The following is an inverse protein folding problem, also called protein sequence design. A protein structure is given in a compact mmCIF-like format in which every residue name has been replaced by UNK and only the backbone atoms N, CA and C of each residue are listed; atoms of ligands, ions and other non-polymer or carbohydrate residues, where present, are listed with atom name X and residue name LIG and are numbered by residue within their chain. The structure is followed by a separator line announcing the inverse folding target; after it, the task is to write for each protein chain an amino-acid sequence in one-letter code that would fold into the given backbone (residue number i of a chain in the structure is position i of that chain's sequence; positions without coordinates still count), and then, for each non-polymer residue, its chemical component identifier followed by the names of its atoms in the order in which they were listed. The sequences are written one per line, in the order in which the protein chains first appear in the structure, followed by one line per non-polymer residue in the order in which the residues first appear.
data_IF_600551926680
#
_entry.id   IF_600551926680
#
_cell.length_a   1.000
_cell.length_b   1.000
_cell.length_c   1.000
_cell.angle_alpha   90.00
_cell.angle_beta   90.00
_cell.angle_gamma   90.00
#
_symmetry.space_group_name_H-M   'P 1'
#
loop_
_entity.id
_entity.type
_entity.pdbx_description
1 polymer ?
#
# COMPACT_ATOMS: atom_id res chain seq x y z
N UNK A 1 -14.14 8.20 -3.14
CA UNK A 1 -13.65 6.87 -4.03
C UNK A 1 -13.77 6.71 -5.67
N UNK A 2 -12.63 6.38 -6.43
CA UNK A 2 -12.73 5.95 -7.11
C UNK A 2 -13.28 5.13 -7.78
N UNK A 3 -14.41 5.43 -8.59
CA UNK A 3 -15.78 4.02 -9.18
C UNK A 3 -14.38 3.32 -9.97
N UNK A 4 -15.13 2.62 -10.60
CA UNK A 4 -14.92 1.30 -11.87
C UNK A 4 -14.22 2.44 -13.08
N UNK A 5 -15.63 3.38 -13.45
CA UNK A 5 -15.28 3.88 -15.05
C UNK A 5 -14.16 5.14 -14.62
N UNK A 6 -14.05 5.51 -13.44
CA UNK A 6 -12.45 6.24 -13.54
C UNK A 6 -11.34 5.95 -13.59
N UNK A 7 -11.26 4.27 -12.80
CA UNK A 7 -10.06 3.43 -12.88
C UNK A 7 -9.26 3.81 -14.35
N UNK A 8 -9.55 3.24 -15.43
CA UNK A 8 -8.44 2.60 -16.63
C UNK A 8 -8.02 4.53 -16.46
N UNK A 9 -8.35 5.68 -16.37
CA UNK A 9 -7.90 7.14 -16.23
C UNK A 9 -6.85 6.91 -14.88
N UNK A 10 -7.02 6.96 -13.80
CA UNK A 10 -6.19 6.50 -12.54
C UNK A 10 -5.03 5.78 -12.69
N UNK A 11 -5.42 4.70 -13.38
CA UNK A 11 -4.18 3.52 -13.53
C UNK A 11 -3.08 4.12 -14.86
N UNK A 12 -3.81 4.70 -16.17
CA UNK A 12 -3.23 5.48 -17.21
C UNK A 12 -2.26 6.66 -15.82
N UNK A 13 -2.92 7.08 -15.30
CA UNK A 13 -1.92 8.24 -14.05
C UNK A 13 -1.40 7.52 -13.48
N UNK A 14 -1.43 6.67 -13.13
CA UNK A 14 -0.30 6.04 -12.28
C UNK A 14 0.61 5.42 -12.64
N UNK A 15 0.06 4.54 -14.12
CA UNK A 15 1.60 3.77 -14.78
C UNK A 15 2.49 5.32 -15.56
N UNK A 16 1.93 5.95 -16.00
CA UNK A 16 2.69 7.88 -16.12
C UNK A 16 3.82 8.40 -15.59
N UNK A 17 3.62 8.03 -14.42
CA UNK A 17 4.17 8.18 -12.78
C UNK A 17 5.08 7.25 -12.43
N UNK A 18 4.97 5.92 -12.67
CA UNK A 18 5.81 4.77 -12.47
C UNK A 18 7.57 5.31 -13.11
N UNK A 19 8.66 5.18 -13.08
CA UNK A 19 9.68 5.25 -13.17
C UNK A 19 9.73 4.55 -14.61
N UNK A 20 10.89 4.85 -15.76
CA UNK A 20 10.62 4.48 -17.08
C UNK A 20 11.74 2.83 -16.99
N UNK A 21 12.27 3.01 -15.97
CA UNK A 21 13.04 1.31 -15.83
C UNK A 21 12.13 0.38 -15.81
N UNK A 22 10.96 0.78 -14.61
CA UNK A 22 10.04 -0.30 -14.16
C UNK A 22 8.58 -0.45 -15.12
N UNK A 23 8.47 0.58 -16.23
CA UNK A 23 7.23 1.06 -16.81
C UNK A 23 6.82 -0.96 -17.65
N UNK A 24 7.70 -1.28 -18.45
CA UNK A 24 7.70 -2.81 -18.27
C UNK A 24 7.24 -3.75 -17.63
N UNK A 25 7.34 -3.59 -16.30
CA UNK A 25 7.93 -4.20 -15.19
C UNK A 25 6.11 -4.18 -14.18
N UNK A 26 6.03 -3.47 -13.67
CA UNK A 26 5.25 -3.05 -13.31
C UNK A 26 3.78 -2.84 -13.80
N UNK A 27 2.75 -3.73 -13.28
CA UNK A 27 1.49 -3.42 -13.51
C UNK A 27 0.18 -2.77 -12.33
N UNK A 28 -1.04 -2.48 -12.64
CA UNK A 28 -1.87 -1.78 -11.75
C UNK A 28 -2.82 -2.42 -11.84
N UNK A 29 -3.67 -3.58 -10.79
CA UNK A 29 -5.24 -4.21 -11.76
C UNK A 29 -5.55 -3.87 -10.93
N UNK A 30 -7.07 -4.04 -11.05
CA UNK A 30 -8.43 -4.05 -10.14
C UNK A 30 -9.21 -4.46 -10.75
N UNK A 31 -9.89 -6.01 -10.36
CA UNK A 31 -10.68 -7.00 -10.17
C UNK A 31 -11.63 -6.80 -9.50
N UNK A 32 -12.77 -6.78 -10.26
CA UNK A 32 -14.41 -6.88 -9.41
C UNK A 32 -15.11 -7.99 -9.73
N UNK A 33 -15.57 -8.56 -8.80
CA UNK A 33 -16.11 -9.81 -7.98
C UNK A 33 -17.64 -9.57 -8.90
N UNK A 34 -17.59 -9.96 -10.47
CA UNK A 34 -19.25 -9.89 -11.42
C UNK A 34 -20.75 -10.69 -10.23
N UNK A 35 -20.26 -11.20 -9.65
CA UNK A 35 -21.67 -12.10 -8.63
C UNK A 35 -21.79 -11.36 -7.58
N UNK A 36 -20.88 -10.47 -6.63
CA UNK A 36 -20.95 -9.82 -5.54
C UNK A 36 -21.71 -8.79 -5.56
N UNK A 37 -22.60 -8.45 -4.68
CA UNK A 37 -23.31 -6.85 -4.02
C UNK A 37 -21.64 -6.28 -4.00
N UNK A 38 -22.11 -4.94 -4.19
CA UNK A 38 -21.51 -4.01 -3.04
C UNK A 38 -19.90 -3.71 -4.18
N UNK A 39 -19.96 -4.33 -5.39
CA UNK A 39 -18.56 -4.28 -5.90
C UNK A 39 -17.74 -4.79 -5.45
N UNK A 40 -17.45 -5.84 -4.54
CA UNK A 40 -16.35 -6.30 -4.08
C UNK A 40 -15.25 -6.80 -4.76
N UNK A 41 -14.25 -7.01 -4.19
CA UNK A 41 -13.19 -7.34 -5.62
C UNK A 41 -11.59 -6.73 -4.68
N UNK A 42 -10.73 -6.96 -5.59
CA UNK A 42 -9.47 -6.92 -5.06
C UNK A 42 -8.72 -6.15 -6.41
N UNK A 43 -7.70 -5.30 -5.46
CA UNK A 43 -6.71 -4.38 -6.09
C UNK A 43 -5.76 -4.81 -6.04
N UNK A 44 -4.57 -5.13 -7.28
CA UNK A 44 -3.16 -5.91 -7.49
C UNK A 44 -2.02 -5.16 -8.09
N UNK A 45 -0.92 -5.25 -7.20
CA UNK A 45 0.15 -4.48 -7.95
C UNK A 45 1.60 -5.76 -7.87
N UNK A 46 1.05 -5.95 -9.60
CA UNK A 46 2.59 -6.88 -9.59
C UNK A 46 3.50 -6.48 -10.70
N UNK A 47 4.53 -7.19 -10.17
CA UNK A 47 6.23 -6.91 -11.08
C UNK A 47 6.01 -7.83 -11.51
N UNK A 48 6.77 -7.91 -12.55
CA UNK A 48 7.08 -9.17 -13.80
C UNK A 48 6.37 -10.08 -13.79
N UNK A 49 4.82 -9.40 -13.88
CA UNK A 49 3.76 -10.55 -13.70
C UNK A 49 3.63 -11.35 -12.40
N UNK A 50 4.54 -11.02 -12.00
CA UNK A 50 3.84 -11.84 -10.45
C UNK A 50 3.01 -10.84 -9.24
N UNK A 51 2.21 -11.41 -8.84
CA UNK A 51 1.15 -10.44 -8.06
C UNK A 51 2.69 -10.59 -6.75
N UNK A 52 2.35 -9.07 -6.16
CA UNK A 52 3.43 -9.09 -5.13
C UNK A 52 2.53 -8.18 -3.96
N UNK A 53 1.66 -7.56 -4.37
CA UNK A 53 0.52 -6.83 -3.50
C UNK A 53 -0.79 -7.29 -3.61
N UNK A 54 -2.02 -7.73 -3.30
CA UNK A 54 -3.17 -8.70 -3.25
C UNK A 54 -3.66 -7.56 -2.16
N UNK A 55 -4.62 -6.73 -2.72
CA UNK A 55 -5.98 -6.11 -1.66
C UNK A 55 -7.07 -6.19 -1.61
N UNK A 56 -7.15 -7.72 -1.20
CA UNK A 56 -8.62 -7.71 -1.77
C UNK A 56 -9.80 -7.72 -0.05
N UNK A 57 -10.94 -7.17 -0.74
CA UNK A 57 -12.30 -6.53 0.15
C UNK A 57 -12.53 -7.89 1.17
N UNK A 58 -12.69 -8.86 0.33
CA UNK A 58 -13.67 -9.61 1.31
C UNK A 58 -12.32 -10.59 2.61
N UNK A 59 -10.75 -10.95 1.96
CA UNK A 59 -10.22 -11.20 2.74
C UNK A 59 -10.09 -9.75 4.33
N UNK A 60 -9.91 -8.61 3.93
CA UNK A 60 -9.47 -7.82 4.38
C UNK A 60 -11.03 -7.69 5.37
N UNK A 61 -11.99 -7.47 4.86
CA UNK A 61 -13.58 -7.59 5.87
C UNK A 61 -13.50 -8.50 6.90
N UNK A 62 -13.46 -10.16 6.40
CA UNK A 62 -13.09 -11.20 7.37
C UNK A 62 -12.02 -11.58 8.22
N UNK A 63 -11.11 -10.89 8.00
CA UNK A 63 -10.14 -10.68 8.89
C UNK A 63 -10.08 -9.72 9.65
N UNK A 64 -10.62 -8.59 9.45
CA UNK A 64 -11.10 -6.92 10.66
C UNK A 64 -12.30 -7.72 10.89
N UNK A 65 -13.19 -8.22 11.17
CA UNK A 65 -13.97 -9.31 11.78
C UNK A 65 -13.51 -9.51 12.88
N UNK A 66 -12.41 -10.86 12.49
CA UNK A 66 -11.56 -11.56 13.44
C UNK A 66 -11.21 -10.57 14.64
N UNK A 67 -10.61 -9.81 13.95
CA UNK A 67 -9.22 -8.53 15.02
C UNK A 67 -10.42 -8.07 16.04
N UNK A 68 -12.06 -7.20 15.88
CA UNK A 68 -12.93 -6.81 16.18
C UNK A 68 -13.39 -8.15 17.14
N UNK A 69 -13.49 -9.02 16.89
CA UNK A 69 -13.95 -9.97 18.34
C UNK A 69 -12.82 -10.46 19.18
N UNK A 70 -11.89 -10.73 18.68
CA UNK A 70 -10.87 -10.66 19.55
C UNK A 70 -10.20 -9.53 20.48
N UNK A 71 -10.14 -8.51 20.31
CA UNK A 71 -10.12 -7.25 20.84
C UNK A 71 -11.18 -7.10 21.54
N UNK A 72 -12.41 -7.01 21.54
CA UNK A 72 -13.63 -7.57 22.44
C UNK A 72 -13.53 -8.33 23.29
N UNK A 73 -12.81 -9.59 22.81
CA UNK A 73 -12.74 -10.58 24.83
C UNK A 73 -11.66 -10.16 24.88
N UNK A 74 -10.82 -9.47 24.69
CA UNK A 74 -9.46 -8.97 25.66
C UNK A 74 -9.88 -8.03 26.37
N UNK A 75 -10.73 -7.05 26.23
CA UNK A 75 -11.67 -6.04 27.12
C UNK A 75 -12.76 -6.31 27.13
N UNK A 76 -13.34 -7.25 27.29
CA UNK A 76 -14.35 -7.77 28.17
C UNK A 76 -16.14 -7.27 27.57
N UNK A 77 -15.77 -6.45 26.35
CA UNK A 77 -16.61 -5.51 25.89
C UNK A 77 -17.40 -6.27 24.89
N UNK A 78 -18.68 -6.77 25.01
CA UNK A 78 -19.89 -7.17 24.20
C UNK A 78 -20.75 -6.33 23.87
N UNK A 79 -20.79 -5.31 24.26
CA UNK A 79 -21.70 -3.90 24.36
C UNK A 79 -21.30 -3.42 22.59
N UNK A 80 -22.34 -3.32 21.57
CA UNK A 80 -22.91 -2.52 20.57
C UNK A 80 -23.54 -1.79 20.32
N UNK A 81 -23.82 -1.21 21.30
CA UNK A 81 -24.76 -0.21 21.85
C UNK A 81 -23.87 1.64 21.73
N UNK A 82 -22.84 1.17 22.36
CA UNK A 82 -21.85 2.36 22.63
C UNK A 82 -21.10 2.65 21.09
N UNK A 83 -21.45 3.39 20.53
CA UNK A 83 -21.16 3.92 18.53
C UNK A 83 -19.51 4.32 19.15
N UNK A 84 -19.02 4.70 20.18
CA UNK A 84 -17.71 5.62 20.86
C UNK A 84 -16.46 4.43 20.45
N UNK A 85 -17.17 3.38 21.30
CA UNK A 85 -15.99 2.44 21.74
C UNK A 85 -16.07 1.32 20.10
N UNK A 86 -17.02 0.91 19.74
CA UNK A 86 -17.29 0.79 18.48
C UNK A 86 -16.25 1.02 17.06
N UNK A 87 -16.40 2.36 17.14
CA UNK A 87 -15.50 2.92 16.23
C UNK A 87 -13.81 3.13 16.89
N UNK A 88 -13.48 3.14 18.05
CA UNK A 88 -12.08 2.70 18.79
C UNK A 88 -11.72 1.55 18.60
N UNK A 89 -12.75 0.31 18.44
CA UNK A 89 -12.43 -1.20 18.29
C UNK A 89 -12.15 -1.78 16.67
N UNK A 90 -12.89 -1.09 15.98
CA UNK A 90 -12.90 -1.04 14.74
C UNK A 90 -11.07 -0.17 13.83
N UNK A 91 -11.19 1.04 14.40
CA UNK A 91 -9.79 1.32 14.42
C UNK A 91 -9.04 0.94 14.63
N UNK A 92 -8.66 0.41 16.00
CA UNK A 92 -7.33 -0.73 16.33
C UNK A 92 -7.31 -2.26 15.15
N UNK A 93 -8.38 -2.58 14.99
CA UNK A 93 -8.68 -3.51 14.04
C UNK A 93 -8.09 -3.19 12.69
N UNK A 94 -8.33 -2.32 12.29
CA UNK A 94 -7.79 -1.63 11.32
C UNK A 94 -5.86 -1.35 10.78
N UNK A 95 -5.42 -1.03 12.05
CA UNK A 95 -4.26 -0.64 12.68
C UNK A 95 -3.82 -1.80 12.68
N UNK A 96 -4.15 -2.92 13.19
CA UNK A 96 -3.59 -4.05 13.08
C UNK A 96 -3.37 -4.92 11.67
N UNK A 97 -4.38 -4.78 11.25
CA UNK A 97 -4.55 -5.50 9.37
C UNK A 97 -3.57 -4.60 8.81
N UNK A 98 -3.03 -3.27 9.01
CA UNK A 98 -2.11 -1.99 7.99
C UNK A 98 -0.65 -2.85 8.81
N UNK A 99 -0.70 -2.95 10.09
CA UNK A 99 0.62 -3.66 10.35
C UNK A 99 1.05 -5.06 9.47
N UNK A 100 0.14 -6.04 9.88
CA UNK A 100 0.14 -6.77 9.02
C UNK A 100 0.27 -6.77 7.58
N UNK A 101 0.03 -5.61 6.72
CA UNK A 101 -0.21 -5.66 5.25
C UNK A 101 -1.31 -5.82 4.58
N UNK A 102 -2.48 -6.55 5.39
CA UNK A 102 -3.53 -6.79 4.84
C UNK A 102 -4.84 -5.59 4.71
N UNK A 103 -4.79 -5.53 3.15
CA UNK A 103 -5.67 -4.29 2.88
C UNK A 103 -7.05 -4.51 2.00
N UNK A 104 -7.69 -4.19 1.62
CA UNK A 104 -9.08 -4.10 0.53
C UNK A 104 -8.61 -3.21 -0.20
N UNK A 105 -9.47 -3.61 -1.52
CA UNK A 105 -9.49 -2.75 -2.38
C UNK A 105 -9.95 -1.33 -2.18
N UNK A 106 -10.68 -0.69 -1.44
CA UNK A 106 -11.18 0.78 -1.16
C UNK A 106 -9.53 1.00 -0.78
N UNK A 107 -9.25 0.56 -0.05
CA UNK A 107 -7.97 1.10 1.07
C UNK A 107 -6.91 1.68 -0.05
N UNK A 108 -6.47 0.90 -1.46
CA UNK A 108 -5.64 1.12 -2.43
C UNK A 108 -6.24 2.00 -3.16
N UNK A 109 -7.69 2.78 -3.20
CA UNK A 109 -8.25 3.79 -3.84
C UNK A 109 -8.35 4.76 -3.26
N UNK A 110 -8.45 4.79 -1.85
CA UNK A 110 -7.93 6.10 -1.03
C UNK A 110 -6.42 6.27 -1.11
N UNK A 111 -5.83 5.54 -0.99
CA UNK A 111 -4.00 5.63 -1.12
C UNK A 111 -3.88 6.28 -2.47
N UNK A 112 -4.68 5.79 -3.45
CA UNK A 112 -4.06 6.62 -4.87
C UNK A 112 -4.50 7.74 -5.03
N UNK A 113 -6.15 7.95 -3.95
CA UNK A 113 -6.66 9.31 -4.08
C UNK A 113 -5.74 10.35 -3.75
N UNK A 114 -4.88 9.94 -2.37
CA UNK A 114 -4.69 10.84 -1.50
C UNK A 114 -2.93 11.11 -2.30
N UNK A 115 -2.31 10.45 -2.67
CA UNK A 115 -1.16 10.07 -3.67
C UNK A 115 -1.33 11.47 -5.20
N UNK A 116 -2.27 11.02 -5.31
CA UNK A 116 -2.30 12.13 -6.50
C UNK A 116 -2.78 13.73 -6.50
N UNK A 117 -3.55 13.76 -4.93
CA UNK A 117 -3.69 15.07 -4.57
C UNK A 117 -2.93 15.61 -3.67
N UNK A 118 -1.85 14.89 -2.94
CA UNK A 118 -0.47 15.54 -2.37
C UNK A 118 0.42 15.59 -2.99
N UNK A 119 1.37 16.66 -2.88
CA UNK A 119 2.24 17.10 -3.17
C UNK A 119 3.65 15.54 -3.12
N UNK A 120 4.46 15.53 -4.19
CA UNK A 120 5.38 14.43 -3.54
C UNK A 120 6.48 14.08 -2.44
N UNK A 121 6.79 14.98 -1.63
CA UNK A 121 7.60 15.57 -0.73
C UNK A 121 6.44 15.89 0.60
N UNK A 122 5.42 15.43 0.19
CA UNK A 122 3.92 15.37 1.51
C UNK A 122 4.00 13.69 1.46
N UNK A 123 4.19 13.23 0.42
CA UNK A 123 3.64 12.19 0.26
C UNK A 123 5.01 11.15 0.62
N UNK A 124 6.16 11.51 0.40
CA UNK A 124 7.58 10.63 1.15
C UNK A 124 7.47 10.49 2.70
N UNK A 125 6.56 11.51 3.17
CA UNK A 125 6.92 11.69 4.51
C UNK A 125 5.57 11.01 5.00
N UNK A 126 4.39 10.38 4.66
CA UNK A 126 3.53 9.60 4.99
C UNK A 126 4.06 7.80 5.53
N UNK A 127 3.31 7.70 6.66
CA UNK A 127 3.27 6.77 7.22
C UNK A 127 2.62 5.12 6.48
N UNK A 128 1.42 5.91 5.47
CA UNK A 128 1.03 4.85 4.94
C UNK A 128 1.86 3.80 4.24
N UNK A 129 1.88 3.09 4.05
CA UNK A 129 2.71 1.66 3.32
C UNK A 129 2.37 1.64 1.85
N UNK A 130 1.37 1.42 1.35
CA UNK A 130 0.68 2.05 -0.06
C UNK A 130 1.40 3.04 -0.34
N UNK A 131 1.13 4.60 0.24
CA UNK A 131 1.75 5.38 -0.33
C UNK A 131 3.33 5.75 -0.36
N UNK A 132 3.99 4.87 0.34
CA UNK A 132 5.39 4.43 0.43
C UNK A 132 6.07 3.85 -0.82
N UNK A 133 5.00 3.10 -1.19
CA UNK A 133 5.41 2.25 -2.08
C UNK A 133 4.72 2.79 -3.47
N UNK A 134 3.76 3.77 -3.58
CA UNK A 134 3.59 4.78 -4.94
C UNK A 134 4.38 5.53 -5.21
N UNK A 135 5.38 6.04 -4.12
CA UNK A 135 6.57 7.13 -4.22
C UNK A 135 7.73 6.38 -4.39
N UNK A 136 8.33 5.29 -3.67
CA UNK A 136 9.00 4.64 -4.29
C UNK A 136 9.12 4.25 -5.80
N UNK A 137 8.14 3.78 -6.71
CA UNK A 137 8.00 3.30 -8.13
C UNK A 137 7.56 4.57 -8.83
N UNK A 138 7.50 5.88 -8.06
CA UNK A 138 7.90 7.05 -8.78
C UNK A 138 8.96 7.79 -9.62
N UNK A 139 8.67 8.17 -10.73
CA UNK A 139 9.85 8.47 -11.89
C UNK A 139 10.09 10.04 -11.18
N UNK A 140 9.25 10.97 -10.38
CA UNK A 140 9.63 12.45 -9.58
C UNK A 140 10.66 12.04 -8.13
N UNK A 141 10.47 10.74 -7.95
CA UNK A 141 11.47 10.03 -6.73
C UNK A 141 13.09 9.87 -7.50
N UNK A 142 13.53 10.70 -7.18
CA UNK A 142 15.34 10.87 -7.89
C UNK A 142 16.02 9.87 -7.49
N UNK A 143 17.36 9.63 -8.12
CA UNK A 143 18.22 8.90 -7.19
C UNK A 143 19.20 9.51 -6.12
N UNK A 144 19.00 10.70 -5.91
CA UNK A 144 19.83 11.28 -4.77
C UNK A 144 18.53 10.70 -3.44
N UNK A 145 17.24 11.39 -4.19
CA UNK A 145 16.26 10.77 -2.89
C UNK A 145 16.19 9.37 -2.31
N UNK A 146 16.45 8.63 -3.63
CA UNK A 146 16.48 7.10 -2.78
C UNK A 146 17.46 6.84 -2.24
N UNK A 147 18.50 7.33 -2.64
CA UNK A 147 19.96 7.35 -1.99
C UNK A 147 19.92 7.77 -0.07
N UNK A 148 18.91 8.71 -0.24
CA UNK A 148 18.57 9.32 1.37
C UNK A 148 17.49 8.09 2.37
N UNK A 149 16.61 7.52 0.90
CA UNK A 149 15.62 6.82 1.96
C UNK A 149 16.58 5.90 2.26
N UNK A 150 17.39 4.95 2.55
CA UNK A 150 18.19 3.70 2.87
C UNK A 150 18.08 3.76 4.02
N UNK A 151 18.54 4.48 4.85
CA UNK A 151 18.26 3.82 6.51
C UNK A 151 17.10 4.12 7.11
N UNK A 152 16.09 4.90 6.53
CA UNK A 152 14.70 4.45 6.82
C UNK A 152 13.79 3.66 6.16
N UNK A 153 14.18 3.21 5.03
CA UNK A 153 13.53 2.23 4.60
C UNK A 153 13.80 0.63 5.41
N UNK A 154 15.32 0.67 5.62
CA UNK A 154 16.03 -0.07 6.74
C UNK A 154 15.03 -0.64 7.99
N UNK A 155 14.16 -0.13 8.44
CA UNK A 155 12.86 0.33 9.32
C UNK A 155 11.85 -0.11 8.92
N UNK A 156 11.57 -0.01 7.57
CA UNK A 156 10.52 -0.41 6.95
C UNK A 156 10.00 -1.93 7.15
N UNK A 157 8.58 -2.22 6.77
CA UNK A 157 7.81 -3.35 6.13
C UNK A 157 9.17 -3.60 5.23
N UNK A 158 9.40 -5.64 5.25
CA UNK A 158 9.79 -6.39 4.04
C UNK A 158 8.96 -5.94 2.63
N UNK A 159 7.40 -5.75 2.64
CA UNK A 159 6.99 -4.80 1.64
C UNK A 159 7.35 -4.30 0.87
N UNK A 160 8.02 -2.79 1.92
CA UNK A 160 8.05 -1.91 1.32
C UNK A 160 9.67 -1.96 0.69
N UNK A 161 10.58 -2.69 1.65
CA UNK A 161 12.03 -3.23 1.28
C UNK A 161 12.00 -3.54 -0.18
N UNK A 162 10.95 -4.19 -0.52
CA UNK A 162 11.29 -5.56 -1.37
C UNK A 162 11.01 -4.41 -3.06
N UNK A 163 10.26 -3.45 -2.62
CA UNK A 163 9.75 -2.75 -3.99
C UNK A 163 10.97 -1.56 -4.26
N UNK A 164 11.57 -0.89 -2.84
CA UNK A 164 12.79 -0.27 -2.83
C UNK A 164 13.63 -1.11 -3.34
N UNK A 165 14.26 -1.64 -3.13
CA UNK A 165 15.29 -2.69 -3.86
C UNK A 165 14.98 -3.43 -5.06
N UNK A 166 13.63 -3.58 -5.43
CA UNK A 166 13.44 -3.45 -6.95
C UNK A 166 13.68 -2.36 -7.69
N UNK A 167 13.29 -0.96 -6.80
CA UNK A 167 13.63 0.37 -7.74
C UNK A 167 15.17 0.76 -7.83
N UNK A 168 15.73 0.05 -6.81
CA UNK A 168 17.35 0.80 -6.53
C UNK A 168 18.16 -0.65 -7.66
N UNK A 169 17.85 -1.89 -7.67
CA UNK A 169 17.99 -2.95 -9.00
C UNK A 169 17.78 -2.09 -10.29
N UNK A 170 16.80 -1.72 -10.38
CA UNK A 170 16.35 -1.13 -12.15
C UNK A 170 16.79 -0.35 -12.18
N UNK A 171 17.53 0.75 -11.41
CA UNK A 171 17.96 2.48 -11.55
C UNK A 171 19.84 2.01 -11.58
N UNK A 172 20.34 0.90 -11.32
CA UNK A 172 22.08 0.55 -10.75
C UNK A 172 22.17 1.37 -10.24
N UNK A 173 21.13 1.54 -8.75
CA UNK A 173 21.44 2.04 -7.33
C UNK A 173 22.36 1.58 -6.46
N UNK A 174 23.99 1.37 -6.67
CA UNK A 174 24.26 0.41 -5.79
C UNK A 174 24.49 1.44 -4.02
N UNK A 175 24.49 0.66 -3.26
CA UNK A 175 24.99 1.16 -1.82
C UNK A 175 26.16 0.80 -1.48
N UNK A 176 26.91 1.72 -0.63
CA UNK A 176 28.23 1.51 -0.15
C UNK A 176 28.04 0.29 1.21
N UNK A 177 29.01 -1.19 0.67
CA UNK A 177 28.89 -1.99 1.54
C UNK A 177 29.86 -1.01 2.48
N UNK A 178 29.82 -1.05 3.57
CA UNK A 178 30.24 -1.18 5.12
C UNK A 178 32.09 -1.58 5.07
N UNK A 179 32.33 -2.63 3.84
CA UNK A 179 33.17 -2.79 3.94
C UNK A 179 34.59 -2.34 3.41
N UNK A 180 34.12 -0.94 2.85
CA UNK A 180 35.67 -0.17 2.35
C UNK A 180 36.04 1.48 3.22
N UNK A 181 36.37 0.63 4.47
CA UNK A 181 36.93 1.53 5.11
C UNK A 181 38.75 1.09 5.36
N UNK A 182 39.49 1.85 5.17
CA UNK A 182 40.54 1.81 4.69
C UNK A 182 41.57 1.26 6.14
#
# INVERSE_FOLDING_TARGET
MLYHPKWSKAKKRLMSLVCESLHSRVDFQVINYRKAHDQLGRAVISVDKVEKLSMCTITAEREEYYRERDIRIQLDDFSYDNVFNNRAIQERAQEQLNMEGIYAQYDFFSAVEEFFNSPIEVSLKSNDMLIKILCILDRRVGKRTLRKMEESISEEKSLVQNFYKLRCDAENIHFRTEKELP
#
